data_IF_281351374564
#
_entry.id   IF_281351374564
#
_cell.length_a   1.000
_cell.length_b   1.000
_cell.length_c   1.000
_cell.angle_alpha   90.00
_cell.angle_beta   90.00
_cell.angle_gamma   90.00
#
_symmetry.space_group_name_H-M   'P 1'
#
loop_
_entity.id
_entity.type
_entity.pdbx_description
1 polymer ?
#
# COMPACT_ATOMS: atom_id res chain seq x y z
N UNK A 1 -28.77 20.90 -5.82
CA UNK A 1 -28.67 20.32 -4.61
C UNK A 1 -28.12 18.42 -4.54
N UNK A 2 -27.64 18.38 -4.41
CA UNK A 2 -27.56 16.42 -4.28
C UNK A 2 -27.55 15.54 -3.79
N UNK A 3 -28.28 15.66 -2.34
CA UNK A 3 -29.23 14.82 -0.87
C UNK A 3 -29.53 14.11 -1.78
N UNK A 4 -30.43 13.69 -2.51
CA UNK A 4 -31.59 12.66 -2.89
C UNK A 4 -30.83 12.30 -4.30
N UNK A 5 -29.35 11.96 -4.40
CA UNK A 5 -28.72 11.74 -5.95
C UNK A 5 -27.77 10.89 -5.48
N UNK A 6 -27.40 9.89 -6.23
CA UNK A 6 -26.40 8.83 -5.96
C UNK A 6 -25.05 9.57 -6.60
N UNK A 7 -23.83 10.12 -5.74
CA UNK A 7 -22.33 10.74 -5.89
C UNK A 7 -21.79 9.31 -6.42
N UNK A 8 -20.64 9.63 -7.34
CA UNK A 8 -19.31 8.52 -7.50
C UNK A 8 -18.63 8.94 -7.49
N UNK A 9 -17.42 9.27 -6.87
CA UNK A 9 -16.26 10.18 -7.11
C UNK A 9 -15.28 9.08 -7.33
N UNK A 10 -14.36 9.50 -8.71
CA UNK A 10 -13.14 8.63 -8.90
C UNK A 10 -12.17 8.87 -7.89
N UNK A 11 -11.78 8.13 -7.34
CA UNK A 11 -10.60 8.08 -6.79
C UNK A 11 -9.30 7.49 -6.96
N UNK A 12 -9.09 6.75 -7.86
CA UNK A 12 -7.73 6.21 -8.45
C UNK A 12 -8.35 5.39 -9.42
N UNK A 13 -7.63 5.63 -10.19
CA UNK A 13 -7.89 4.95 -11.87
C UNK A 13 -5.89 4.35 -12.49
N UNK A 14 -5.96 2.75 -12.39
CA UNK A 14 -4.96 2.32 -12.84
C UNK A 14 -4.69 1.27 -13.36
N UNK A 15 -4.00 1.39 -14.68
CA UNK A 15 -4.03 0.23 -14.76
C UNK A 15 -2.98 -1.13 -14.76
N UNK A 16 -2.98 -1.96 -14.16
CA UNK A 16 -1.54 -2.83 -13.64
C UNK A 16 -0.41 -3.19 -14.42
N UNK A 17 0.55 -3.16 -14.54
CA UNK A 17 1.36 -3.73 -15.21
C UNK A 17 1.09 -4.94 -15.69
N UNK A 18 0.85 -6.14 -14.77
CA UNK A 18 0.02 -6.79 -14.48
C UNK A 18 -1.09 -7.82 -13.98
N UNK A 19 -1.20 -8.96 -14.08
CA UNK A 19 -2.78 -9.15 -12.81
C UNK A 19 -2.57 -10.41 -13.07
N UNK A 20 -2.20 -11.46 -12.39
CA UNK A 20 -2.12 -12.87 -12.03
C UNK A 20 -3.00 -13.53 -13.14
N UNK A 21 -3.04 -14.47 -13.51
CA UNK A 21 -4.31 -15.19 -13.94
C UNK A 21 -5.15 -15.78 -13.06
N UNK A 22 -6.19 -16.27 -13.18
CA UNK A 22 -7.54 -16.53 -12.14
C UNK A 22 -6.96 -16.33 -10.61
N UNK A 23 -6.73 -14.59 -10.28
CA UNK A 23 -6.25 -14.16 -9.14
C UNK A 23 -6.91 -15.03 -8.08
N UNK A 24 -6.49 -14.93 -7.14
CA UNK A 24 -7.09 -14.96 -5.71
C UNK A 24 -7.56 -13.33 -4.86
N UNK A 25 -8.65 -13.27 -4.87
CA UNK A 25 -8.73 -12.01 -4.23
C UNK A 25 -9.17 -11.83 -2.81
N UNK A 26 -8.36 -10.81 -2.00
CA UNK A 26 -8.68 -10.55 -0.69
C UNK A 26 -9.10 -9.51 -0.40
N UNK A 27 -9.79 -9.16 0.50
CA UNK A 27 -10.25 -7.62 1.05
C UNK A 27 -9.76 -7.71 2.82
N UNK A 28 -8.73 -7.08 3.16
CA UNK A 28 -8.25 -7.24 4.14
C UNK A 28 -8.30 -5.77 5.11
N UNK A 29 -8.63 -5.38 6.47
CA UNK A 29 -8.54 -4.74 7.51
C UNK A 29 -7.22 -4.15 7.73
N UNK A 30 -6.10 -3.30 7.54
CA UNK A 30 -4.93 -2.95 8.14
C UNK A 30 -5.23 -2.43 9.10
N UNK A 31 -4.72 -2.64 10.50
CA UNK A 31 -5.07 -1.15 11.65
C UNK A 31 -3.29 -1.16 11.91
N UNK A 32 -2.76 -0.24 12.36
CA UNK A 32 -1.49 0.36 12.83
C UNK A 32 -1.46 0.74 13.64
N UNK A 33 -0.44 0.52 15.02
CA UNK A 33 -1.28 1.31 16.15
C UNK A 33 -0.30 2.98 16.27
N UNK A 34 -0.81 3.57 16.82
CA UNK A 34 -0.32 5.15 16.95
C UNK A 34 1.19 5.22 17.03
N UNK A 35 1.77 6.21 16.16
CA UNK A 35 3.29 5.92 15.81
C UNK A 35 4.15 5.08 15.60
N UNK A 36 2.95 3.62 14.95
CA UNK A 36 4.17 2.30 15.00
C UNK A 36 4.63 2.40 13.45
N UNK A 37 6.02 1.93 13.09
CA UNK A 37 6.37 1.64 11.45
C UNK A 37 5.66 0.77 10.66
N UNK A 38 4.75 -0.19 11.31
CA UNK A 38 3.86 -0.51 10.43
C UNK A 38 4.72 -2.00 9.90
N UNK A 39 4.31 -2.65 9.09
CA UNK A 39 5.08 -3.24 8.27
C UNK A 39 6.52 -3.40 7.40
N UNK A 40 7.14 -3.92 8.21
CA UNK A 40 8.82 -4.24 7.00
C UNK A 40 8.62 -4.03 5.78
N UNK A 41 9.65 -3.53 4.90
CA UNK A 41 9.66 -3.60 3.70
C UNK A 41 9.10 -5.06 3.10
N UNK A 42 8.09 -5.06 2.11
CA UNK A 42 7.84 -6.23 2.07
C UNK A 42 7.16 -6.11 0.48
N UNK A 43 6.91 -7.49 -0.38
CA UNK A 43 5.85 -7.20 -1.20
C UNK A 43 5.18 -8.45 -1.44
N UNK A 44 4.16 -7.74 -2.58
CA UNK A 44 2.49 -8.81 -2.68
C UNK A 44 3.26 -9.39 -4.14
N UNK A 45 2.68 -10.44 -4.63
CA UNK A 45 2.70 -11.25 -5.75
C UNK A 45 1.46 -10.68 -7.06
N UNK A 46 0.57 -9.79 -6.55
CA UNK A 46 -0.09 -9.25 -7.38
C UNK A 46 -0.16 -7.71 -6.93
N UNK A 47 -0.95 -6.95 -7.50
CA UNK A 47 -1.54 -5.55 -7.45
C UNK A 47 -2.06 -5.72 -6.29
N UNK A 48 -2.20 -4.34 -5.83
CA UNK A 48 -3.40 -4.51 -4.55
C UNK A 48 -3.52 -2.44 -4.72
N UNK A 49 -4.43 -2.49 -4.25
CA UNK A 49 -5.84 -1.45 -4.35
C UNK A 49 -5.93 -0.75 -3.25
N UNK A 50 -6.24 0.29 -2.41
CA UNK A 50 -6.46 0.69 -0.58
C UNK A 50 -7.06 2.00 -0.65
N UNK A 51 -7.70 2.09 0.29
CA UNK A 51 -8.20 2.99 0.71
C UNK A 51 -8.02 3.56 2.41
N UNK A 52 -7.37 4.95 3.04
CA UNK A 52 -7.43 4.92 4.18
C UNK A 52 -8.60 5.61 4.81
N UNK A 53 -9.48 5.11 6.14
CA UNK A 53 -10.48 5.16 6.57
C UNK A 53 -10.50 6.24 7.45
N UNK A 54 -8.88 6.12 8.22
CA UNK A 54 -8.95 6.67 9.25
C UNK A 54 -7.52 7.31 9.38
N UNK A 55 -6.92 7.93 10.03
CA UNK A 55 -5.34 8.34 10.57
C UNK A 55 -4.45 9.15 8.94
N UNK A 56 -3.39 8.66 8.99
CA UNK A 56 -2.26 9.09 8.12
C UNK A 56 -1.05 8.17 8.21
N UNK A 57 -1.25 7.82 7.00
CA UNK A 57 -0.10 6.62 6.06
C UNK A 57 1.12 7.63 5.48
N UNK A 58 1.79 6.72 6.14
CA UNK A 58 3.29 6.88 5.41
C UNK A 58 3.77 6.24 4.35
N UNK A 59 3.60 6.32 3.01
CA UNK A 59 3.87 5.20 1.81
C UNK A 59 4.85 5.87 1.04
N UNK A 60 5.64 4.36 0.72
CA UNK A 60 7.15 4.41 -0.04
C UNK A 60 7.09 3.20 -0.84
N UNK A 61 6.87 3.79 -2.26
CA UNK A 61 7.22 2.58 -3.13
C UNK A 61 8.77 2.32 -3.31
N UNK A 62 9.11 1.14 -3.81
CA UNK A 62 10.67 1.47 -4.77
C UNK A 62 10.76 2.48 -5.76
N UNK A 63 11.45 3.06 -6.09
CA UNK A 63 12.18 4.00 -7.08
C UNK A 63 10.94 5.60 -6.77
N UNK A 64 10.06 5.27 -5.78
CA UNK A 64 8.85 6.85 -5.90
C UNK A 64 8.83 7.64 -4.16
N UNK A 65 9.22 8.67 -4.52
CA UNK A 65 9.47 9.42 -3.40
C UNK A 65 8.42 9.06 -2.30
N UNK A 66 8.98 8.57 -0.83
CA UNK A 66 7.75 8.77 0.32
C UNK A 66 6.39 9.92 0.27
N UNK A 67 5.70 9.34 0.16
CA UNK A 67 4.02 10.54 0.78
C UNK A 67 3.27 10.13 1.71
N UNK A 68 2.46 11.05 2.24
CA UNK A 68 1.06 10.74 3.05
C UNK A 68 0.02 10.85 2.45
N UNK A 69 -0.47 9.59 2.86
CA UNK A 69 -1.66 9.26 2.04
C UNK A 69 -2.90 9.27 3.28
N UNK A 70 -4.15 10.35 3.24
CA UNK A 70 -4.82 10.36 4.83
C UNK A 70 -5.94 9.89 4.46
N UNK A 71 -6.59 9.89 5.37
CA UNK A 71 -8.10 9.74 5.38
C UNK A 71 -8.94 10.06 4.10
N UNK A 72 -9.55 8.97 3.54
CA UNK A 72 -10.66 9.82 1.85
C UNK A 72 -9.71 9.57 1.43
N UNK A 73 -8.67 8.75 1.02
CA UNK A 73 -7.67 8.79 -0.15
C UNK A 73 -7.06 7.34 -0.45
N UNK A 74 -7.22 6.96 -1.80
CA UNK A 74 -6.89 5.64 -2.33
C UNK A 74 -5.46 5.82 -2.94
N UNK A 75 -4.97 4.43 -2.65
CA UNK A 75 -3.67 4.58 -3.29
C UNK A 75 -3.04 3.25 -3.65
N UNK A 76 -2.38 2.37 -4.36
CA UNK A 76 -2.14 1.41 -5.21
C UNK A 76 -0.35 0.52 -5.35
N UNK A 77 -0.32 -0.36 -4.63
CA UNK A 77 1.09 -1.06 -5.59
C UNK A 77 1.03 -1.35 -6.54
N UNK A 78 1.58 -1.97 -7.61
CA UNK A 78 1.91 -2.45 -8.76
C UNK A 78 2.07 -4.33 -8.21
N UNK A 79 2.90 -4.47 -7.01
CA UNK A 79 2.92 -5.92 -6.65
C UNK A 79 4.26 -6.29 -7.18
N UNK A 80 4.71 -7.80 -7.65
CA UNK A 80 5.06 -8.52 -8.10
C UNK A 80 6.92 -8.30 -7.47
N UNK A 81 7.45 -7.76 -8.25
CA UNK A 81 8.96 -7.11 -7.71
C UNK A 81 9.04 -6.20 -7.08
N UNK A 82 7.98 -5.26 -7.11
CA UNK A 82 8.70 -4.01 -6.74
C UNK A 82 7.89 -4.32 -5.09
N UNK A 83 9.47 -3.55 -4.40
CA UNK A 83 9.65 -3.34 -2.95
C UNK A 83 8.66 -2.26 -2.24
N UNK A 84 7.43 -2.69 -1.12
CA UNK A 84 7.11 -1.80 -0.61
C UNK A 84 7.34 -1.67 0.08
N UNK A 85 8.28 0.23 0.63
CA UNK A 85 9.14 0.12 1.57
C UNK A 85 8.57 0.41 3.26
N UNK A 86 7.24 1.27 2.92
CA UNK A 86 6.71 2.01 4.43
C UNK A 86 5.25 2.48 4.13
N UNK A 87 4.69 1.13 5.24
CA UNK A 87 3.29 1.54 5.44
C UNK A 87 3.49 2.23 7.18
N UNK A 88 3.60 3.18 7.07
CA UNK A 88 3.77 3.11 8.81
C UNK A 88 2.45 4.19 8.98
N UNK A 89 2.30 4.44 10.44
CA UNK A 89 1.43 5.15 10.92
C UNK A 89 1.96 6.84 11.13
N UNK A 90 1.98 8.23 10.41
CA UNK A 90 2.32 9.08 10.44
C UNK A 90 1.89 9.97 11.72
N UNK A 91 1.02 9.26 12.89
CA UNK A 91 -0.03 10.12 13.55
C UNK A 91 0.93 9.49 15.11
N UNK A 92 0.87 10.33 15.91
CA UNK A 92 1.60 9.84 17.34
C UNK A 92 0.11 9.47 18.51
N UNK A 93 -1.03 9.70 17.81
CA UNK A 93 -1.94 9.60 18.88
C UNK A 93 -3.11 8.74 17.99
N UNK A 94 -3.27 8.66 16.94
CA UNK A 94 -4.58 8.34 16.05
C UNK A 94 -3.82 6.79 15.67
N UNK A 95 -4.90 6.13 15.67
CA UNK A 95 -5.02 4.60 14.61
C UNK A 95 -4.54 4.87 13.79
N UNK A 96 -4.20 4.53 12.79
CA UNK A 96 -4.13 4.07 10.99
C UNK A 96 -4.78 2.69 10.71
N UNK A 97 -6.10 3.32 10.37
CA UNK A 97 -7.17 2.01 9.68
C UNK A 97 -6.86 2.02 8.06
N UNK A 98 -6.96 1.22 7.25
CA UNK A 98 -7.36 1.23 5.66
C UNK A 98 -7.62 -0.35 5.26
N UNK A 99 -8.33 0.14 4.16
CA UNK A 99 -9.07 -1.46 3.69
C UNK A 99 -8.20 -1.62 2.47
N UNK A 100 -7.86 -2.88 2.11
CA UNK A 100 -6.97 -2.94 0.82
C UNK A 100 -7.31 -4.08 0.10
N UNK A 101 -7.51 -4.10 -1.15
CA UNK A 101 -8.18 -6.01 -1.86
C UNK A 101 -7.06 -5.77 -2.23
N UNK A 102 -6.42 -7.17 -2.33
CA UNK A 102 -5.01 -7.59 -3.29
C UNK A 102 -5.02 -8.26 -3.86
N UNK A 103 -4.91 -8.46 -5.16
CA UNK A 103 -5.17 -9.90 -6.58
C UNK A 103 -4.19 -10.20 -6.84
N UNK A 104 -4.03 -11.44 -5.95
CA UNK A 104 -2.95 -12.31 -5.90
C UNK A 104 -2.10 -13.73 -6.54
N UNK A 105 -1.76 -14.41 -6.86
CA UNK A 105 -1.23 -15.48 -7.00
C UNK A 105 -1.89 -16.82 -6.62
N UNK A 106 -2.53 -17.54 -6.71
CA UNK A 106 -3.34 -18.64 -6.04
C UNK A 106 -2.72 -19.26 -5.30
N UNK A 107 -2.24 -19.06 -3.81
CA UNK A 107 -1.66 -19.95 -3.11
C UNK A 107 -0.52 -19.46 -2.35
N UNK A 108 -0.33 -18.09 -3.11
CA UNK A 108 0.70 -16.94 -2.63
C UNK A 108 0.49 -16.50 -0.79
N UNK A 109 1.53 -16.20 -0.08
CA UNK A 109 1.32 -15.32 1.20
C UNK A 109 0.78 -14.22 0.64
N UNK A 110 0.05 -13.78 1.63
CA UNK A 110 -0.28 -12.30 1.84
C UNK A 110 0.61 -11.03 1.57
N UNK A 111 1.75 -11.78 2.00
CA UNK A 111 2.83 -10.89 1.32
C UNK A 111 4.46 -11.76 1.90
N UNK A 112 5.59 -10.91 1.74
CA UNK A 112 6.74 -11.91 1.52
C UNK A 112 7.93 -10.49 2.19
N UNK A 113 8.02 -10.72 3.36
CA UNK A 113 9.05 -9.84 3.89
C UNK A 113 10.34 -10.03 2.84
N UNK A 114 11.35 -8.64 2.55
CA UNK A 114 12.46 -9.05 2.18
C UNK A 114 13.50 -8.95 3.00
N UNK A 115 14.53 -9.86 2.23
CA UNK A 115 15.60 -9.99 3.25
C UNK A 115 16.76 -8.83 3.22
N UNK A 116 17.38 -9.13 4.72
CA UNK A 116 18.29 -7.74 4.17
C UNK A 116 19.30 -8.06 3.50
N UNK A 117 20.17 -8.44 3.34
CA UNK A 117 20.68 -8.98 2.10
C UNK A 117 20.21 -7.73 0.35
N UNK A 118 18.89 -8.62 0.24
CA UNK A 118 18.33 -7.88 -0.88
C UNK A 118 17.78 -6.35 -0.53
N UNK A 119 17.54 -6.14 0.39
CA UNK A 119 17.59 -4.73 0.68
C UNK A 119 18.90 -3.72 0.30
N UNK A 120 19.69 -4.07 0.94
CA UNK A 120 21.44 -3.77 1.04
C UNK A 120 21.18 -3.44 -0.86
N UNK A 121 21.33 -4.54 -1.11
CA UNK A 121 21.62 -4.97 -2.71
C UNK A 121 20.88 -3.61 -3.96
N UNK A 122 19.29 -3.82 -3.07
CA UNK A 122 18.18 -2.83 -3.68
C UNK A 122 18.55 -1.63 -3.57
N UNK A 123 19.36 -1.05 -2.58
CA UNK A 123 19.04 0.61 -2.03
C UNK A 123 19.34 1.76 -2.74
N UNK A 124 20.49 1.52 -4.34
CA UNK A 124 19.87 2.05 -4.90
C UNK A 124 19.01 2.39 -6.04
N UNK A 125 17.91 2.06 -5.70
CA UNK A 125 16.58 1.75 -6.70
C UNK A 125 15.46 2.55 -6.09
N UNK A 126 16.13 2.53 -4.62
CA UNK A 126 15.36 3.40 -3.43
C UNK A 126 15.10 4.94 -4.03
N UNK A 127 14.36 5.72 -3.83
CA UNK A 127 14.12 6.94 -3.91
C UNK A 127 15.14 7.64 -3.05
N UNK A 128 15.86 8.92 -3.06
CA UNK A 128 16.11 9.60 -2.36
C UNK A 128 15.82 10.09 -1.02
N UNK A 129 16.19 10.07 0.14
CA UNK A 129 15.38 10.08 1.41
C UNK A 129 15.10 11.92 1.65
N UNK A 130 13.97 12.43 1.70
CA UNK A 130 14.64 14.02 2.28
C UNK A 130 15.57 14.13 3.16
N UNK A 131 16.36 15.46 3.18
CA UNK A 131 17.64 15.80 3.96
C UNK A 131 16.90 16.73 4.80
#
# INVERSE_FOLDING_TARGET
MRKDLTVQTMLLDQSPPFVPESPEVMTVLVEVPPGDPGTPPHRHSGPVYGYVLEGEMIFELEGEPERVIRAGEAFWEPGGDVIHYQTANNLPSTWLRLVVMMIMVPGEPMLRLVDPEELESRRGRRAPRPS
#
